data_IF_383106336583
#
_entry.id   IF_383106336583
#
_cell.length_a   1.000
_cell.length_b   1.000
_cell.length_c   1.000
_cell.angle_alpha   90.00
_cell.angle_beta   90.00
_cell.angle_gamma   90.00
#
_symmetry.space_group_name_H-M   'P 1'
#
loop_
_entity.id
_entity.type
_entity.pdbx_description
1 polymer ?
#
# COMPACT_ATOMS: atom_id res chain seq x y z
N UNK A 1 21.46 24.31 -0.62
CA UNK A 1 20.22 25.14 0.37
C UNK A 1 20.70 24.39 1.61
N UNK A 2 20.81 25.19 2.99
CA UNK A 2 20.76 24.87 4.06
C UNK A 2 18.90 24.77 4.52
N UNK A 3 18.96 23.19 5.00
CA UNK A 3 17.69 22.82 6.11
C UNK A 3 17.63 22.39 7.66
N UNK A 4 17.22 23.49 8.40
CA UNK A 4 16.99 23.27 9.76
C UNK A 4 15.61 22.19 10.00
N UNK A 5 15.88 20.91 10.69
CA UNK A 5 14.78 19.94 10.44
C UNK A 5 14.26 19.50 11.97
N UNK A 6 13.11 19.13 12.37
CA UNK A 6 13.23 18.89 13.64
C UNK A 6 11.84 17.81 13.71
N UNK A 7 12.33 16.19 13.85
CA UNK A 7 11.24 15.03 13.79
C UNK A 7 11.58 13.97 13.97
N UNK A 8 10.96 12.81 14.18
CA UNK A 8 11.31 11.94 14.73
C UNK A 8 12.37 10.58 13.45
N UNK A 9 13.52 10.77 13.80
CA UNK A 9 14.23 9.71 13.39
C UNK A 9 13.62 8.34 13.53
N UNK A 10 13.79 7.88 12.28
CA UNK A 10 12.84 6.15 12.04
C UNK A 10 13.81 5.62 10.91
N UNK A 11 14.84 4.67 11.95
CA UNK A 11 15.99 3.99 10.95
C UNK A 11 16.63 4.82 10.16
N UNK A 12 16.08 5.39 8.60
CA UNK A 12 16.74 5.74 7.90
C UNK A 12 15.68 6.83 7.02
N UNK A 13 15.43 7.03 8.08
CA UNK A 13 14.30 8.32 7.89
C UNK A 13 14.06 9.43 9.15
N UNK A 14 13.59 10.84 8.38
CA UNK A 14 13.56 11.71 9.51
C UNK A 14 11.81 11.90 9.57
N UNK A 15 10.97 11.79 9.49
CA UNK A 15 9.75 12.65 9.66
C UNK A 15 9.47 13.90 9.91
N UNK A 16 9.79 14.97 9.40
CA UNK A 16 9.79 16.29 9.88
C UNK A 16 7.95 16.81 9.20
N UNK A 17 7.62 17.54 10.37
CA UNK A 17 6.14 18.59 10.03
C UNK A 17 6.16 19.12 8.55
N UNK A 18 7.53 19.62 8.70
CA UNK A 18 7.53 20.73 7.35
C UNK A 18 7.79 20.21 5.93
N UNK A 19 8.73 19.95 6.28
CA UNK A 19 9.51 19.07 4.87
C UNK A 19 9.11 17.73 4.59
N UNK A 20 8.42 16.85 5.65
CA UNK A 20 7.68 15.74 5.40
C UNK A 20 8.79 14.56 5.56
N UNK A 21 8.77 13.82 4.74
CA UNK A 21 10.03 12.78 4.76
C UNK A 21 11.03 12.38 3.94
N UNK A 22 12.40 13.09 5.24
CA UNK A 22 13.65 13.66 4.25
C UNK A 22 14.71 12.41 4.41
N UNK A 23 14.97 11.79 3.23
CA UNK A 23 16.06 10.12 3.33
C UNK A 23 17.41 10.61 4.14
N UNK A 24 17.03 9.91 4.98
CA UNK A 24 19.24 9.74 5.99
C UNK A 24 18.85 8.71 6.19
N UNK A 25 20.45 8.58 6.89
CA UNK A 25 21.26 7.46 7.46
C UNK A 25 22.04 7.94 8.25
N UNK A 26 21.50 7.92 9.71
CA UNK A 26 22.43 8.37 10.85
C UNK A 26 22.09 7.21 12.10
N UNK A 27 23.28 7.28 12.40
CA UNK A 27 23.67 5.92 13.33
C UNK A 27 23.37 6.31 14.85
N UNK A 28 21.91 6.62 14.90
CA UNK A 28 21.43 6.62 16.17
C UNK A 28 19.96 5.55 16.81
N UNK A 29 20.00 5.66 17.38
CA UNK A 29 18.46 4.92 18.07
C UNK A 29 17.13 4.87 17.41
N UNK A 30 16.50 4.13 16.17
CA UNK A 30 15.32 4.37 16.09
C UNK A 30 14.01 4.69 17.05
N UNK A 31 13.09 5.87 16.70
CA UNK A 31 12.27 6.65 16.88
C UNK A 31 12.65 7.39 18.29
N UNK A 32 14.57 8.07 18.03
CA UNK A 32 15.00 9.18 18.77
C UNK A 32 13.71 10.48 18.01
N UNK A 33 14.19 11.52 18.98
CA UNK A 33 13.77 13.04 18.22
C UNK A 33 15.01 13.71 17.87
N UNK A 34 14.95 14.16 16.77
CA UNK A 34 16.07 14.57 16.61
C UNK A 34 16.42 15.77 15.48
N UNK A 35 16.95 16.75 16.04
CA UNK A 35 16.91 18.51 15.39
C UNK A 35 18.31 18.70 14.99
N UNK A 36 18.41 19.35 13.71
CA UNK A 36 19.87 20.14 13.50
C UNK A 36 19.16 20.66 12.40
N UNK A 37 20.85 20.47 11.18
CA UNK A 37 20.87 21.41 9.98
C UNK A 37 21.50 20.40 8.90
N UNK A 38 20.52 20.23 8.00
CA UNK A 38 21.54 19.58 6.83
C UNK A 38 21.08 20.21 5.42
N UNK A 39 22.13 19.87 4.70
CA UNK A 39 21.84 20.29 2.75
C UNK A 39 21.22 18.92 2.43
N UNK A 40 20.37 19.73 1.54
CA UNK A 40 19.73 18.77 0.52
C UNK A 40 20.20 18.45 -0.78
N UNK A 41 19.83 17.04 -1.26
CA UNK A 41 20.49 16.98 -3.07
C UNK A 41 19.02 16.08 -3.44
N UNK A 42 17.71 17.01 -4.36
CA UNK A 42 16.73 16.61 -5.19
C UNK A 42 17.41 15.42 -6.03
N UNK A 43 16.51 14.10 -5.65
CA UNK A 43 16.43 12.66 -6.56
C UNK A 43 15.23 12.46 -6.66
N UNK A 44 15.12 12.53 -7.80
CA UNK A 44 13.42 12.48 -8.34
C UNK A 44 12.52 13.00 -7.53
N UNK A 45 11.46 12.40 -6.05
CA UNK A 45 10.43 13.24 -5.36
C UNK A 45 10.92 13.11 -4.07
N UNK A 46 12.06 12.72 -4.04
CA UNK A 46 12.63 13.20 -2.50
C UNK A 46 14.16 13.75 -2.18
N UNK A 47 14.09 14.35 -0.91
CA UNK A 47 15.27 15.16 -0.32
C UNK A 47 16.18 13.83 0.17
N UNK A 48 17.22 13.80 -0.26
CA UNK A 48 18.33 13.05 0.35
C UNK A 48 19.23 14.27 0.98
N UNK A 49 19.13 13.94 2.33
CA UNK A 49 19.99 14.73 2.87
C UNK A 49 21.36 14.84 2.83
N UNK A 50 22.50 15.35 3.01
CA UNK A 50 23.79 15.43 3.19
C UNK A 50 24.68 16.52 3.60
N UNK A 51 25.45 16.00 4.63
CA UNK A 51 26.14 17.14 5.60
C UNK A 51 25.56 17.50 6.59
N UNK A 52 24.62 16.44 7.59
CA UNK A 52 23.92 16.49 8.40
C UNK A 52 24.75 16.70 10.00
N UNK A 53 24.27 17.88 10.64
CA UNK A 53 24.85 17.98 12.05
C UNK A 53 23.19 17.91 13.18
N UNK A 54 23.55 16.72 13.65
CA UNK A 54 22.19 17.09 14.56
C UNK A 54 23.01 17.97 15.76
N UNK A 55 22.22 18.72 16.68
CA UNK A 55 22.43 19.09 17.74
C UNK A 55 22.06 18.50 18.94
N UNK A 56 20.94 17.39 18.90
CA UNK A 56 20.55 16.89 20.29
C UNK A 56 19.72 15.30 19.74
N UNK A 57 20.15 14.33 20.59
CA UNK A 57 19.08 13.55 20.41
C UNK A 57 18.45 12.96 21.50
N UNK A 58 16.84 12.60 21.71
CA UNK A 58 15.99 12.12 23.07
C UNK A 58 15.75 10.63 22.86
N UNK A 59 16.06 9.55 23.28
CA UNK A 59 15.48 8.38 23.18
C UNK A 59 13.50 8.71 23.46
N UNK A 60 12.72 7.73 22.92
CA UNK A 60 11.42 8.05 23.35
C UNK A 60 10.78 6.79 23.50
N UNK A 61 9.88 6.50 24.32
CA UNK A 61 8.84 5.57 24.20
C UNK A 61 8.56 4.93 23.16
N UNK A 62 8.76 5.41 22.05
CA UNK A 62 8.40 4.84 20.94
C UNK A 62 9.82 3.56 20.48
N UNK A 63 11.31 3.87 21.32
CA UNK A 63 12.16 3.24 21.05
C UNK A 63 11.80 1.61 21.39
N UNK A 64 10.83 1.59 22.57
CA UNK A 64 10.59 0.22 23.09
C UNK A 64 10.12 -0.86 21.55
N UNK A 65 8.84 0.17 21.15
CA UNK A 65 8.24 -0.69 19.90
C UNK A 65 8.95 -0.95 18.98
N UNK A 66 10.48 0.18 19.05
CA UNK A 66 11.40 -0.50 17.86
C UNK A 66 12.00 -1.75 18.04
N UNK A 67 12.18 -1.80 19.63
CA UNK A 67 13.06 -3.34 20.41
C UNK A 67 12.20 -4.57 19.81
N UNK A 68 10.87 -4.03 19.87
CA UNK A 68 9.33 -5.19 19.64
C UNK A 68 9.66 -5.47 18.37
N UNK A 69 9.91 -4.43 17.54
CA UNK A 69 10.02 -5.24 16.01
C UNK A 69 10.97 -5.48 15.93
N UNK A 70 12.46 -5.36 16.31
CA UNK A 70 13.55 -6.18 16.49
C UNK A 70 13.29 -7.34 16.52
N UNK A 71 12.49 -7.54 18.05
CA UNK A 71 12.55 -9.36 18.37
C UNK A 71 11.29 -9.71 17.16
N UNK A 72 9.99 -8.94 16.64
CA UNK A 72 9.49 -9.83 15.67
C UNK A 72 10.02 -10.06 14.60
N UNK A 73 11.39 -9.57 14.08
CA UNK A 73 11.98 -9.32 13.03
C UNK A 73 13.43 -10.78 12.93
N UNK A 74 14.13 -10.88 14.20
CA UNK A 74 14.84 -12.20 14.67
C UNK A 74 14.04 -13.03 14.53
N UNK A 75 12.38 -13.54 14.99
CA UNK A 75 11.58 -14.91 14.45
C UNK A 75 11.68 -15.13 13.54
N UNK A 76 11.27 -14.06 12.64
CA UNK A 76 10.87 -14.15 10.93
C UNK A 76 12.28 -15.01 10.37
N UNK A 77 13.73 -14.37 10.95
CA UNK A 77 15.00 -14.87 10.37
C UNK A 77 15.27 -16.18 10.79
N UNK A 78 14.75 -16.49 12.28
CA UNK A 78 15.06 -17.63 13.00
C UNK A 78 14.09 -18.85 12.19
N UNK A 79 12.94 -19.12 11.79
CA UNK A 79 11.93 -19.75 11.63
C UNK A 79 11.80 -19.59 9.70
N UNK A 80 12.25 -18.67 9.30
CA UNK A 80 12.26 -18.73 7.92
C UNK A 80 12.88 -18.21 6.83
N UNK A 81 14.33 -17.72 7.62
CA UNK A 81 15.35 -17.33 6.71
C UNK A 81 15.51 -16.76 5.30
N UNK A 82 16.95 -16.39 5.08
CA UNK A 82 16.92 -16.04 3.63
C UNK A 82 16.53 -15.26 2.98
N UNK A 83 16.49 -15.15 1.65
CA UNK A 83 15.46 -14.35 1.18
C UNK A 83 14.10 -13.97 1.17
N UNK A 84 13.15 -14.98 1.76
CA UNK A 84 12.02 -15.09 1.86
C UNK A 84 11.45 -14.65 3.35
N UNK A 85 12.54 -14.96 4.27
CA UNK A 85 12.26 -13.97 5.51
C UNK A 85 12.76 -12.32 5.37
N UNK A 86 13.91 -12.15 4.86
CA UNK A 86 13.85 -10.70 4.35
C UNK A 86 12.33 -9.99 3.10
N UNK A 87 12.10 -10.65 2.45
CA UNK A 87 10.66 -10.02 1.95
C UNK A 87 9.72 -10.04 3.21
N UNK A 88 9.85 -11.07 3.68
CA UNK A 88 8.17 -11.30 5.08
C UNK A 88 8.81 -9.97 5.69
N UNK A 89 9.82 -9.63 6.26
CA UNK A 89 10.19 -8.57 6.94
C UNK A 89 10.01 -7.22 6.71
N UNK A 90 10.56 -7.01 4.96
CA UNK A 90 10.15 -5.89 4.27
C UNK A 90 8.35 -5.80 4.13
N UNK A 91 8.14 -6.91 3.82
CA UNK A 91 6.27 -6.69 3.57
C UNK A 91 5.24 -5.91 4.80
N UNK A 92 6.21 -7.03 6.31
CA UNK A 92 5.14 -6.81 7.40
C UNK A 92 5.67 -5.44 8.44
N UNK A 93 7.03 -5.70 8.62
CA UNK A 93 8.11 -4.94 9.49
C UNK A 93 8.27 -3.19 8.58
N UNK A 94 8.25 -3.54 7.52
CA UNK A 94 9.10 -2.27 6.35
C UNK A 94 10.35 -2.51 6.50
N UNK A 95 11.05 -3.34 6.83
CA UNK A 95 12.53 -3.05 6.84
C UNK A 95 12.99 -3.23 5.37
N UNK A 96 13.07 -2.64 4.61
CA UNK A 96 13.57 -2.69 3.37
C UNK A 96 15.31 -3.17 3.24
N UNK A 97 15.82 -2.36 4.16
CA UNK A 97 17.54 -2.31 3.98
C UNK A 97 18.31 -3.54 4.21
N UNK A 98 17.76 -4.60 4.23
CA UNK A 98 18.45 -5.83 3.70
C UNK A 98 17.95 -6.77 2.86
N UNK A 99 17.38 -6.21 2.10
CA UNK A 99 16.38 -6.76 0.30
C UNK A 99 18.17 -6.87 -0.66
N UNK A 100 18.29 -8.04 -0.50
CA UNK A 100 19.30 -7.96 -2.06
C UNK A 100 18.47 -6.81 -3.15
N UNK A 101 19.54 -6.23 -3.78
CA UNK A 101 18.84 -5.56 -5.02
C UNK A 101 18.45 -6.25 -5.73
N UNK A 102 19.08 -7.19 -6.22
CA UNK A 102 18.08 -8.69 -7.44
C UNK A 102 16.75 -8.65 -6.83
N UNK A 103 16.66 -8.43 -5.78
CA UNK A 103 15.10 -9.19 -5.34
C UNK A 103 14.37 -7.92 -6.02
N UNK A 104 14.53 -6.48 -5.24
CA UNK A 104 14.16 -5.14 -5.37
C UNK A 104 13.50 -5.04 -6.79
N UNK A 105 14.74 -5.46 -8.05
CA UNK A 105 14.31 -5.49 -9.17
C UNK A 105 13.40 -6.42 -9.99
N UNK A 106 13.17 -7.71 -9.60
CA UNK A 106 12.45 -8.69 -10.00
C UNK A 106 11.17 -8.15 -9.37
N UNK A 107 11.00 -7.59 -8.30
CA UNK A 107 9.39 -7.10 -8.20
C UNK A 107 8.78 -6.25 -9.12
N UNK A 108 10.25 -5.30 -9.42
CA UNK A 108 9.74 -4.23 -10.74
C UNK A 108 9.38 -4.83 -11.89
N UNK A 109 10.25 -5.53 -11.95
CA UNK A 109 9.94 -6.48 -13.32
C UNK A 109 8.63 -6.77 -13.67
N UNK A 110 8.01 -7.24 -12.23
CA UNK A 110 6.43 -7.94 -12.16
C UNK A 110 5.46 -7.05 -11.97
N UNK A 111 5.63 -5.74 -11.78
CA UNK A 111 5.08 -4.67 -11.55
C UNK A 111 4.46 -4.29 -10.42
N UNK A 112 5.23 -5.66 -9.22
CA UNK A 112 4.68 -5.68 -7.94
C UNK A 112 5.83 -5.01 -6.74
N UNK A 113 6.56 -3.95 -7.22
CA UNK A 113 7.18 -3.61 -6.43
C UNK A 113 6.69 -2.67 -5.12
N UNK A 114 5.80 -1.95 -5.57
CA UNK A 114 4.36 -1.93 -4.61
C UNK A 114 3.88 -2.77 -3.10
N UNK A 115 4.70 -4.13 -3.63
CA UNK A 115 3.97 -4.87 -2.85
C UNK A 115 5.22 -5.38 -1.64
N UNK A 116 6.18 -4.51 -2.37
CA UNK A 116 7.35 -4.39 -0.91
C UNK A 116 7.96 -3.63 -0.24
N UNK A 117 6.33 -2.80 -0.27
CA UNK A 117 6.06 -1.47 0.52
C UNK A 117 4.88 -1.99 1.46
N UNK A 118 5.19 -1.72 2.67
CA UNK A 118 4.01 -1.23 3.91
C UNK A 118 3.41 -0.80 2.86
N UNK A 119 2.24 -1.02 2.25
CA UNK A 119 0.80 -0.41 1.94
C UNK A 119 -0.51 -0.31 2.70
N UNK A 120 -1.78 0.17 2.38
CA UNK A 120 -2.79 0.18 2.42
C UNK A 120 -3.21 -1.57 2.51
N UNK A 121 -3.31 -1.95 1.68
CA UNK A 121 -3.43 -3.20 1.23
C UNK A 121 -2.86 -4.16 2.48
N UNK A 122 -1.84 -3.99 2.48
CA UNK A 122 -0.98 -5.00 3.90
C UNK A 122 -1.32 -4.22 5.18
N UNK A 123 -1.92 -3.23 5.87
CA UNK A 123 -2.61 -2.50 6.58
C UNK A 123 -4.15 -3.40 6.88
N UNK A 124 -4.66 -3.33 5.77
CA UNK A 124 -6.27 -3.49 5.34
C UNK A 124 -6.38 -5.33 5.84
N UNK A 125 -5.19 -6.09 5.21
CA UNK A 125 -5.12 -7.48 5.57
C UNK A 125 -4.56 -8.15 6.96
N UNK A 126 -3.89 -6.67 7.68
CA UNK A 126 -3.71 -7.36 9.20
C UNK A 126 -4.82 -6.52 9.93
N UNK A 127 -5.87 -5.72 9.33
CA UNK A 127 -6.79 -5.58 9.74
C UNK A 127 -7.69 -6.74 9.82
N UNK A 128 -8.23 -7.11 8.70
CA UNK A 128 -9.01 -8.01 8.75
C UNK A 128 -8.43 -9.70 9.56
N UNK A 129 -7.39 -10.04 9.66
CA UNK A 129 -6.92 -11.05 10.50
C UNK A 129 -7.25 -11.03 11.84
N UNK A 130 -7.22 -9.86 12.21
CA UNK A 130 -7.37 -9.13 13.88
C UNK A 130 -8.47 -9.50 13.86
N UNK A 131 -9.92 -8.67 13.06
CA UNK A 131 -11.19 -8.95 12.97
C UNK A 131 -11.75 -10.53 13.48
N UNK A 132 -10.90 -11.36 12.01
CA UNK A 132 -11.49 -12.99 12.49
C UNK A 132 -10.62 -13.26 12.97
N UNK A 133 -10.27 -13.17 13.66
CA UNK A 133 -9.21 -14.02 15.17
C UNK A 133 -10.38 -13.33 16.66
N UNK A 134 -10.39 -12.06 16.10
CA UNK A 134 -11.45 -11.59 17.94
C UNK A 134 -12.91 -12.10 17.24
N UNK A 135 -13.54 -12.11 16.59
CA UNK A 135 -14.77 -13.02 15.93
C UNK A 135 -14.50 -14.56 16.28
N UNK A 136 -13.88 -14.92 16.32
CA UNK A 136 -13.74 -16.54 15.87
C UNK A 136 -13.64 -16.93 17.65
N UNK A 137 -12.80 -16.09 18.63
CA UNK A 137 -13.21 -15.91 19.84
C UNK A 137 -14.21 -15.19 20.80
N UNK A 138 -15.08 -15.24 19.56
CA UNK A 138 -16.96 -14.70 19.95
C UNK A 138 -16.59 -12.98 20.68
N UNK A 139 -15.93 -12.81 20.71
CA UNK A 139 -15.75 -11.02 20.62
C UNK A 139 -17.12 -10.76 19.76
N UNK A 140 -17.61 -9.99 20.36
CA UNK A 140 -19.13 -9.34 19.58
C UNK A 140 -18.17 -8.12 18.50
N UNK A 141 -19.02 -8.29 17.32
CA UNK A 141 -18.89 -7.31 16.15
C UNK A 141 -18.76 -5.75 16.22
N UNK A 142 -18.99 -5.03 17.33
CA UNK A 142 -18.49 -3.59 17.51
C UNK A 142 -17.52 -3.54 18.33
N UNK A 143 -16.91 -4.36 19.59
CA UNK A 143 -15.56 -4.05 20.00
C UNK A 143 -14.51 -4.68 19.34
N UNK A 144 -14.93 -5.68 19.07
CA UNK A 144 -13.96 -6.59 17.91
C UNK A 144 -13.41 -5.16 16.67
N UNK A 145 -13.97 -4.67 16.27
CA UNK A 145 -13.47 -3.63 15.39
C UNK A 145 -12.67 -2.29 15.62
N UNK A 146 -13.26 -2.20 16.98
CA UNK A 146 -12.61 -0.89 18.23
C UNK A 146 -11.52 -1.52 18.17
N UNK A 147 -10.85 -2.81 18.72
CA UNK A 147 -9.94 -3.29 18.85
C UNK A 147 -9.24 -3.60 18.29
N UNK A 148 -9.74 -4.02 16.73
CA UNK A 148 -8.59 -4.44 15.32
C UNK A 148 -8.38 -2.92 14.91
N UNK A 149 -9.06 -1.41 15.15
CA UNK A 149 -8.28 0.01 14.83
C UNK A 149 -7.44 0.16 15.47
N UNK A 150 -7.04 -0.19 16.93
CA UNK A 150 -6.35 0.08 17.69
C UNK A 150 -5.14 -0.73 17.68
N UNK A 151 -5.45 -2.02 17.30
CA UNK A 151 -4.47 -2.97 16.97
C UNK A 151 -3.38 -2.14 15.61
N UNK A 152 -3.95 -2.01 14.50
CA UNK A 152 -4.09 -1.38 13.15
C UNK A 152 -3.05 -0.41 13.41
N UNK A 153 -3.43 0.73 14.52
CA UNK A 153 -2.74 1.84 14.94
C UNK A 153 -1.07 1.55 15.77
N UNK A 154 -1.36 0.43 16.94
CA UNK A 154 -0.16 0.10 17.19
C UNK A 154 1.17 -0.78 15.92
N UNK A 155 -0.06 -0.85 14.99
CA UNK A 155 0.89 -1.76 13.66
C UNK A 155 1.45 -0.44 13.05
N UNK A 156 1.13 0.24 13.19
CA UNK A 156 1.27 1.74 12.05
C UNK A 156 2.58 1.98 12.89
N UNK A 157 2.53 1.83 14.40
CA UNK A 157 3.78 2.81 14.47
C UNK A 157 4.97 1.45 14.74
N UNK A 158 4.38 0.57 14.80
CA UNK A 158 5.61 -0.86 14.64
C UNK A 158 6.27 -0.21 13.15
N UNK A 159 5.61 -0.21 11.90
CA UNK A 159 6.45 -0.19 10.73
C UNK A 159 6.88 1.34 10.76
N UNK A 160 7.13 1.98 11.85
CA UNK A 160 7.44 3.21 11.79
C UNK A 160 6.51 4.32 11.15
N UNK A 161 5.47 4.72 11.00
CA UNK A 161 4.74 5.68 10.68
C UNK A 161 4.97 5.79 9.49
N UNK A 162 4.90 4.55 8.22
CA UNK A 162 4.96 4.85 6.67
C UNK A 162 3.94 5.11 6.76
N UNK A 163 3.59 6.88 5.62
CA UNK A 163 2.55 7.26 5.22
C UNK A 163 1.37 6.34 4.38
N UNK A 164 1.64 5.12 3.58
CA UNK A 164 0.47 4.57 3.28
C UNK A 164 -0.20 3.94 4.80
N UNK A 165 0.51 2.99 5.39
CA UNK A 165 -0.07 2.97 6.61
C UNK A 165 -0.71 3.80 7.05
N UNK A 166 -0.24 4.93 7.77
CA UNK A 166 -0.99 6.30 8.35
C UNK A 166 -2.03 6.38 7.48
N UNK A 167 -2.08 6.44 6.31
CA UNK A 167 -3.44 7.07 5.60
C UNK A 167 -4.35 5.92 5.55
N UNK A 168 -3.85 4.84 5.78
CA UNK A 168 -4.97 3.23 5.54
C UNK A 168 -5.57 3.15 6.81
N UNK A 169 -4.79 3.32 7.93
CA UNK A 169 -5.39 3.33 9.47
C UNK A 169 -6.16 4.37 9.88
N UNK A 170 -6.12 5.70 9.39
CA UNK A 170 -7.05 6.71 8.99
C UNK A 170 -8.18 6.17 8.73
N UNK A 171 -8.71 5.90 7.19
CA UNK A 171 -9.54 5.69 6.91
C UNK A 171 -10.20 4.33 7.18
N UNK A 172 -9.56 3.34 7.92
CA UNK A 172 -9.92 2.24 8.41
C UNK A 172 -10.57 3.30 9.51
N UNK A 173 -10.41 4.06 10.05
CA UNK A 173 -10.80 4.92 11.65
C UNK A 173 -12.34 5.11 11.14
N UNK A 174 -12.14 6.00 10.33
CA UNK A 174 -13.47 6.44 9.61
C UNK A 174 -14.88 5.18 9.47
N UNK A 175 -14.28 4.17 8.54
CA UNK A 175 -15.03 3.06 8.47
C UNK A 175 -15.57 2.21 9.76
N UNK A 176 -14.64 2.27 11.09
CA UNK A 176 -15.06 1.84 11.83
C UNK A 176 -16.32 2.83 12.91
N UNK A 177 -15.85 4.06 12.67
CA UNK A 177 -16.69 4.83 13.18
C UNK A 177 -18.17 4.83 12.61
N UNK A 178 -17.93 4.74 11.02
CA UNK A 178 -19.15 4.61 10.52
C UNK A 178 -19.94 3.03 10.94
N UNK A 179 -19.51 2.09 11.22
CA UNK A 179 -19.85 0.98 11.52
C UNK A 179 -20.83 0.80 12.70
N UNK A 180 -19.30 1.44 13.60
CA UNK A 180 -20.20 1.38 15.17
C UNK A 180 -21.56 2.20 15.28
N UNK A 181 -21.15 3.49 14.68
CA UNK A 181 -22.79 4.56 14.91
C UNK A 181 -23.39 4.26 13.50
N UNK A 182 -23.76 2.83 13.62
CA UNK A 182 -24.62 2.24 12.00
C UNK A 182 -25.03 3.42 11.04
N UNK A 183 -24.28 4.23 10.31
CA UNK A 183 -24.30 4.78 9.56
C UNK A 183 -23.64 4.33 8.14
N UNK A 184 -24.81 4.49 6.79
CA UNK A 184 -24.10 4.27 5.99
C UNK A 184 -22.98 5.58 5.32
N UNK A 185 -22.07 5.63 5.69
CA UNK A 185 -21.09 6.39 5.45
C UNK A 185 -20.16 6.31 3.45
N UNK A 186 -20.32 7.15 3.01
CA UNK A 186 -20.28 7.48 1.45
C UNK A 186 -18.74 7.22 1.55
N UNK A 187 -18.10 5.78 0.82
CA UNK A 187 -16.59 5.66 0.46
C UNK A 187 -15.85 7.17 0.05
N UNK A 188 -16.24 7.71 -1.14
CA UNK A 188 -15.68 8.98 -1.23
C UNK A 188 -15.66 9.85 -0.36
N UNK A 189 -16.70 10.48 0.62
CA UNK A 189 -16.60 11.42 1.74
C UNK A 189 -15.72 10.61 2.90
N UNK A 190 -15.33 8.97 3.05
CA UNK A 190 -14.40 8.87 3.67
C UNK A 190 -13.10 9.15 3.11
N UNK A 191 -12.95 8.66 1.74
CA UNK A 191 -11.52 9.27 1.25
C UNK A 191 -11.30 10.94 1.48
N UNK A 192 -12.38 11.53 0.90
CA UNK A 192 -11.77 12.87 1.11
C UNK A 192 -11.85 13.57 2.54
N UNK A 193 -12.76 13.02 3.64
CA UNK A 193 -12.51 13.67 4.58
C UNK A 193 -10.80 12.97 5.21
N UNK A 194 -10.44 11.79 5.25
CA UNK A 194 -9.22 11.37 5.55
C UNK A 194 -7.94 12.49 4.34
N UNK A 195 -8.26 12.39 3.11
CA UNK A 195 -6.98 13.24 2.55
C UNK A 195 -7.09 14.66 3.25
N UNK A 196 -7.92 15.30 3.54
CA UNK A 196 -8.03 16.96 5.19
C UNK A 196 -7.42 16.67 6.11
N UNK A 197 -7.86 15.77 6.48
CA UNK A 197 -7.38 15.13 8.07
C UNK A 197 -5.84 15.30 7.41
N UNK A 198 -5.36 14.78 6.61
CA UNK A 198 -3.81 14.36 6.86
C UNK A 198 -3.08 15.47 6.02
N UNK A 199 -3.64 16.33 5.31
CA UNK A 199 -3.22 17.97 4.77
C UNK A 199 -3.17 18.81 5.56
N UNK A 200 -4.04 18.96 6.72
CA UNK A 200 -3.54 19.69 7.62
C UNK A 200 -3.05 19.57 8.94
N UNK A 201 -2.77 18.30 8.99
CA UNK A 201 -0.87 17.73 9.76
C UNK A 201 0.54 17.83 8.93
N UNK A 202 0.05 17.55 8.02
CA UNK A 202 1.05 17.15 6.67
C UNK A 202 1.18 18.12 5.54
N UNK A 203 1.01 18.97 5.17
CA UNK A 203 0.72 19.70 4.26
C UNK A 203 1.22 19.55 2.88
N UNK A 204 2.69 19.39 3.41
CA UNK A 204 3.74 18.73 2.24
C UNK A 204 3.01 17.46 1.51
N UNK A 205 2.34 16.78 2.13
CA UNK A 205 2.13 15.47 1.70
C UNK A 205 1.61 15.51 0.22
N UNK A 206 1.04 16.52 -0.44
CA UNK A 206 0.09 16.20 -1.84
C UNK A 206 0.52 16.22 -2.75
N UNK A 207 2.52 16.65 -2.63
CA UNK A 207 3.53 16.58 -3.21
C UNK A 207 4.39 15.09 -3.60
N UNK A 208 3.61 14.30 -2.44
CA UNK A 208 4.61 13.32 -2.11
C UNK A 208 3.98 12.24 -3.12
N UNK A 209 4.71 11.31 -3.91
CA UNK A 209 4.31 10.10 -4.93
C UNK A 209 3.55 9.40 -4.22
N UNK A 210 3.76 8.78 -3.00
CA UNK A 210 3.09 7.92 -2.58
C UNK A 210 1.75 8.43 -2.10
N UNK A 211 1.64 9.86 -1.59
CA UNK A 211 0.41 10.07 -1.45
C UNK A 211 -0.71 10.37 -2.87
N UNK A 212 -0.62 10.68 -4.18
CA UNK A 212 -1.32 10.59 -4.99
C UNK A 212 -1.67 9.72 -5.67
N UNK A 213 -0.27 8.51 -5.29
CA UNK A 213 -0.56 6.80 -6.07
C UNK A 213 -1.86 6.23 -5.25
N UNK A 214 -2.00 6.72 -3.65
CA UNK A 214 -2.51 5.89 -2.99
C UNK A 214 -3.83 6.30 -3.15
N UNK A 215 -4.00 7.99 -3.69
CA UNK A 215 -5.71 8.58 -2.96
C UNK A 215 -6.14 8.45 -4.52
N UNK A 216 -5.55 8.25 -5.72
CA UNK A 216 -5.90 8.29 -7.41
C UNK A 216 -5.70 5.91 -7.08
N UNK A 217 -5.56 5.32 -6.48
CA UNK A 217 -5.71 4.42 -6.67
C UNK A 217 -7.21 3.72 -6.43
N UNK A 218 -7.48 4.58 -5.21
CA UNK A 218 -8.89 4.18 -4.14
C UNK A 218 -9.85 5.16 -4.65
N UNK A 219 -9.48 6.30 -5.00
CA UNK A 219 -10.72 6.76 -6.23
C UNK A 219 -11.09 6.10 -7.73
N UNK A 220 -9.96 5.73 -8.07
CA UNK A 220 -10.33 5.21 -9.31
C UNK A 220 -11.22 3.74 -9.16
N UNK A 221 -10.94 2.62 -7.76
CA UNK A 221 -11.47 1.83 -7.62
C UNK A 221 -12.82 1.94 -7.34
N UNK A 222 -13.16 2.82 -6.37
CA UNK A 222 -14.82 3.16 -5.87
C UNK A 222 -15.07 3.76 -7.52
N UNK A 223 -14.63 4.54 -7.77
CA UNK A 223 -15.71 5.14 -9.25
C UNK A 223 -15.58 3.77 -10.29
N UNK A 224 -14.92 2.94 -10.48
CA UNK A 224 -15.05 1.92 -11.79
C UNK A 224 -16.17 1.35 -10.85
N UNK A 225 -15.84 0.75 -10.17
CA UNK A 225 -17.22 -0.27 -9.06
C UNK A 225 -18.47 0.53 -9.10
N UNK A 226 -18.52 1.43 -8.43
CA UNK A 226 -19.93 2.04 -9.00
C UNK A 226 -20.29 2.34 -9.93
N UNK A 227 -19.40 2.17 -11.21
CA UNK A 227 -20.12 2.08 -12.81
C UNK A 227 -20.19 1.16 -13.32
N UNK A 228 -19.60 0.08 -12.54
CA UNK A 228 -20.07 -0.72 -13.12
C UNK A 228 -21.08 -2.05 -12.22
N UNK A 229 -21.39 -1.17 -11.10
CA UNK A 229 -22.09 -2.08 -10.13
C UNK A 229 -23.73 -2.92 -10.66
N UNK A 230 -24.24 -1.97 -11.06
CA UNK A 230 -25.22 -2.73 -12.36
C UNK A 230 -25.26 -4.18 -12.73
N UNK A 231 -24.05 -3.79 -13.26
CA UNK A 231 -23.37 -5.41 -14.45
C UNK A 231 -22.68 -6.44 -13.12
N UNK A 232 -22.36 -5.74 -12.50
CA UNK A 232 -21.67 -6.45 -11.19
C UNK A 232 -23.03 -7.56 -10.20
N UNK A 233 -23.97 -6.58 -10.39
CA UNK A 233 -24.75 -7.32 -10.12
C UNK A 233 -25.37 -7.80 -10.98
N UNK A 234 -25.58 -8.12 -11.92
CA UNK A 234 -26.31 -9.36 -12.50
C UNK A 234 -25.55 -10.64 -13.04
N UNK A 235 -24.45 -10.49 -12.26
CA UNK A 235 -23.71 -11.93 -12.24
C UNK A 235 -24.22 -12.78 -11.15
N UNK A 236 -24.87 -14.33 -11.87
CA UNK A 236 -25.36 -15.05 -11.13
C UNK A 236 -24.46 -16.09 -9.98
N UNK A 237 -23.06 -16.51 -10.54
CA UNK A 237 -22.17 -16.94 -9.46
C UNK A 237 -21.75 -16.26 -8.25
N UNK A 238 -22.91 -16.21 -7.35
CA UNK A 238 -22.03 -15.34 -5.89
C UNK A 238 -20.39 -15.82 -5.56
N UNK A 239 -20.40 -17.41 -5.74
CA UNK A 239 -18.98 -17.15 -5.60
C UNK A 239 -17.17 -16.95 -6.56
N UNK A 240 -18.06 -17.16 -8.06
CA UNK A 240 -16.76 -16.49 -8.87
C UNK A 240 -16.76 -14.78 -8.96
N UNK A 241 -17.83 -14.32 -8.18
CA UNK A 241 -18.47 -12.84 -8.30
C UNK A 241 -17.25 -12.53 -7.51
N UNK A 242 -17.39 -13.08 -5.96
CA UNK A 242 -16.98 -12.45 -4.73
C UNK A 242 -15.15 -12.57 -4.65
N UNK A 243 -14.59 -13.83 -5.07
CA UNK A 243 -13.43 -14.41 -5.11
C UNK A 243 -12.60 -14.11 -6.30
N UNK A 244 -13.52 -13.85 -7.62
CA UNK A 244 -12.14 -13.56 -9.35
C UNK A 244 -12.94 -12.42 -9.75
N UNK A 245 -14.18 -12.09 -9.83
CA UNK A 245 -14.56 -10.70 -10.83
C UNK A 245 -14.13 -9.62 -10.18
N UNK A 246 -14.72 -9.78 -8.44
CA UNK A 246 -14.50 -8.41 -7.62
C UNK A 246 -13.16 -7.75 -7.37
N UNK A 247 -12.15 -8.89 -7.14
CA UNK A 247 -10.77 -8.81 -7.22
C UNK A 247 -9.90 -8.61 -8.51
N UNK A 248 -10.53 -8.78 -9.21
CA UNK A 248 -10.05 -8.44 -10.49
C UNK A 248 -10.29 -7.60 -11.08
N UNK A 249 -11.38 -6.75 -10.87
CA UNK A 249 -12.18 -5.40 -10.87
C UNK A 249 -10.94 -4.25 -10.10
N UNK A 250 -10.80 -4.65 -8.75
CA UNK A 250 -10.06 -3.96 -7.78
C UNK A 250 -8.81 -3.43 -8.25
N UNK A 251 -8.29 -4.80 -8.89
CA UNK A 251 -6.76 -4.67 -9.35
C UNK A 251 -6.80 -3.97 -10.63
N UNK A 252 -7.58 -4.18 -11.60
CA UNK A 252 -7.58 -3.63 -12.99
C UNK A 252 -8.17 -1.95 -12.53
N UNK A 253 -8.92 -1.46 -12.10
CA UNK A 253 -9.39 -0.46 -11.53
C UNK A 253 -8.32 0.61 -10.57
N UNK A 254 -7.45 -0.17 -10.07
CA UNK A 254 -6.11 0.82 -9.12
C UNK A 254 -4.84 1.35 -10.24
N UNK A 255 -4.91 0.00 -11.40
CA UNK A 255 -4.06 -0.57 -11.87
C UNK A 255 -4.33 0.64 -13.34
N UNK A 256 -5.18 1.08 -13.64
CA UNK A 256 -5.60 2.34 -14.80
C UNK A 256 -5.39 3.33 -14.11
N UNK A 257 -6.03 3.39 -12.87
CA UNK A 257 -5.81 4.96 -11.89
C UNK A 257 -4.71 5.33 -12.20
N UNK A 258 -3.51 4.59 -11.68
CA UNK A 258 -2.15 4.81 -10.97
C UNK A 258 -1.30 4.71 -12.29
N UNK A 259 -1.64 3.99 -13.77
CA UNK A 259 -0.55 3.93 -14.58
C UNK A 259 -0.03 4.98 -14.93
N UNK A 260 -0.57 6.28 -15.53
CA UNK A 260 0.00 7.48 -16.24
C UNK A 260 1.36 8.37 -14.73
N UNK A 261 1.07 8.03 -13.25
CA UNK A 261 1.79 8.09 -12.55
C UNK A 261 3.11 7.48 -12.35
N UNK A 262 2.62 6.09 -12.37
CA UNK A 262 3.55 5.11 -12.62
C UNK A 262 4.71 5.00 -13.60
N UNK A 263 4.09 5.40 -14.64
CA UNK A 263 4.71 5.40 -15.56
C UNK A 263 5.46 6.72 -15.57
N UNK A 264 5.29 7.93 -15.54
CA UNK A 264 5.50 8.98 -15.49
C UNK A 264 6.60 9.15 -14.13
N UNK A 265 6.44 8.62 -13.33
CA UNK A 265 7.43 8.99 -12.25
C UNK A 265 8.58 7.92 -11.99
N UNK A 266 8.32 6.66 -12.47
CA UNK A 266 9.21 5.81 -12.89
C UNK A 266 9.71 5.24 -13.65
N UNK A 267 9.49 5.36 -14.96
CA UNK A 267 10.27 5.45 -16.22
C UNK A 267 10.20 4.07 -16.75
N UNK A 268 9.03 3.47 -16.18
CA UNK A 268 8.61 1.79 -16.79
C UNK A 268 7.55 1.76 -16.55
N UNK A 269 6.88 0.83 -17.92
CA UNK A 269 5.49 0.23 -17.85
C UNK A 269 5.20 -1.50 -17.02
N UNK A 270 5.24 -1.71 -16.17
CA UNK A 270 5.26 -3.56 -16.45
C UNK A 270 3.88 -4.16 -16.97
N UNK A 271 4.33 -4.85 -18.05
CA UNK A 271 2.79 -5.05 -18.64
C UNK A 271 2.10 -6.70 -18.52
N UNK A 272 3.17 -7.04 -17.51
CA UNK A 272 2.43 -8.49 -17.04
C UNK A 272 1.61 -7.90 -15.32
N UNK A 273 1.99 -6.81 -15.09
CA UNK A 273 1.40 -6.61 -13.62
C UNK A 273 0.15 -6.41 -13.51
N UNK A 274 -0.94 -6.47 -14.33
CA UNK A 274 -2.18 -7.15 -13.81
C UNK A 274 -2.83 -8.07 -13.17
N UNK A 275 -1.51 -9.41 -14.55
CA UNK A 275 -1.67 -11.17 -13.99
C UNK A 275 -0.65 -11.37 -13.29
N UNK A 276 0.24 -10.63 -12.83
CA UNK A 276 1.35 -10.49 -11.41
C UNK A 276 0.42 -10.38 -10.32
N UNK A 277 -0.16 -8.86 -10.22
CA UNK A 277 -0.94 -8.48 -9.22
C UNK A 277 -2.16 -10.27 -8.58
N UNK A 278 -2.40 -10.51 -9.78
CA UNK A 278 -3.64 -10.75 -9.18
C UNK A 278 -2.93 -12.81 -8.33
N UNK A 279 -2.02 -12.88 -8.72
CA UNK A 279 -1.50 -14.01 -8.17
C UNK A 279 -0.29 -13.78 -6.79
N UNK A 280 0.28 -12.65 -6.83
CA UNK A 280 0.46 -12.11 -5.91
C UNK A 280 0.25 -11.72 -4.47
N UNK A 281 -0.97 -10.80 -5.05
CA UNK A 281 -1.70 -10.04 -3.66
C UNK A 281 -2.19 -11.88 -2.61
N UNK A 282 -2.78 -12.44 -3.23
CA UNK A 282 -3.10 -13.42 -2.54
C UNK A 282 -2.14 -14.08 -1.54
N UNK A 283 -1.29 -14.39 -2.18
CA UNK A 283 0.23 -15.06 -1.67
C UNK A 283 1.18 -14.17 -0.75
N UNK A 284 0.82 -12.98 -1.18
CA UNK A 284 1.38 -11.56 -0.27
C UNK A 284 0.75 -12.19 1.08
N UNK A 285 -1.08 -12.37 0.86
CA UNK A 285 -2.00 -11.76 2.25
C UNK A 285 -1.51 -13.39 2.98
N UNK A 286 -1.17 -14.54 2.01
CA UNK A 286 -0.71 -15.76 3.23
C UNK A 286 0.82 -15.53 3.69
N UNK A 287 1.53 -15.05 3.16
CA UNK A 287 2.48 -14.30 3.75
C UNK A 287 2.41 -13.67 4.92
N UNK A 288 1.62 -12.46 5.29
CA UNK A 288 0.99 -11.71 5.99
C UNK A 288 0.90 -12.37 7.35
N UNK A 289 -0.49 -13.50 6.94
CA UNK A 289 -1.05 -14.43 7.75
C UNK A 289 -0.48 -15.25 8.10
N UNK A 290 0.47 -16.08 8.02
CA UNK A 290 1.29 -16.89 8.40
C UNK A 290 2.04 -16.45 9.40
N UNK A 291 3.11 -15.37 8.95
CA UNK A 291 4.15 -14.74 9.81
C UNK A 291 3.15 -14.29 10.78
N UNK A 292 2.09 -13.84 11.14
CA UNK A 292 1.24 -13.14 11.98
C UNK A 292 0.65 -14.50 13.20
N UNK A 293 0.60 -15.72 12.30
CA UNK A 293 0.04 -17.26 12.90
C UNK A 293 1.81 -17.63 13.81
N UNK A 294 3.02 -17.44 13.32
CA UNK A 294 3.85 -17.77 13.45
C UNK A 294 4.17 -16.96 14.98
N UNK A 295 3.96 -15.51 14.75
CA UNK A 295 4.32 -14.98 16.37
C UNK A 295 3.10 -15.21 17.36
N UNK A 296 2.06 -15.68 16.83
CA UNK A 296 0.83 -15.73 17.93
C UNK A 296 0.91 -17.47 18.37
N UNK A 297 1.44 -18.06 18.06
CA UNK A 297 1.19 -19.70 18.01
C UNK A 297 2.47 -20.35 18.15
N UNK A 298 3.27 -20.06 18.81
CA UNK A 298 5.05 -20.75 19.20
C UNK A 298 4.95 -22.17 18.80
N UNK A 299 4.35 -22.50 19.57
CA UNK A 299 4.30 -24.44 19.62
C UNK A 299 4.06 -24.86 18.21
N UNK A 300 3.42 -24.10 17.11
CA UNK A 300 4.10 -24.75 15.29
C UNK A 300 4.60 -23.80 14.76
N UNK A 301 5.85 -23.04 15.31
CA UNK A 301 6.49 -22.41 14.77
C UNK A 301 7.87 -22.70 13.42
N UNK A 302 7.52 -24.32 13.62
CA UNK A 302 9.06 -24.42 12.68
C UNK A 302 7.34 -25.03 11.53
N UNK A 303 6.50 -25.59 11.96
CA UNK A 303 5.54 -25.80 10.82
C UNK A 303 4.54 -24.66 9.80
N UNK A 304 4.32 -23.54 10.55
CA UNK A 304 4.63 -22.17 10.20
C UNK A 304 5.48 -21.96 9.47
N UNK A 305 6.34 -21.75 9.95
CA UNK A 305 7.82 -21.24 9.10
C UNK A 305 7.90 -21.77 7.69
N UNK A 306 7.94 -23.18 7.75
CA UNK A 306 8.02 -24.14 6.46
C UNK A 306 6.46 -23.86 5.48
N UNK A 307 5.68 -23.66 6.41
CA UNK A 307 4.41 -23.06 4.76
C UNK A 307 4.97 -22.00 4.56
N UNK A 308 5.05 -20.90 5.32
CA UNK A 308 5.70 -19.30 4.84
C UNK A 308 6.72 -19.44 3.79
N UNK A 309 7.67 -20.19 4.26
CA UNK A 309 9.07 -20.14 3.15
C UNK A 309 8.28 -20.98 1.63
N UNK A 310 7.85 -22.27 1.91
CA UNK A 310 7.05 -22.71 0.66
C UNK A 310 6.02 -21.59 -0.19
N UNK A 311 5.08 -21.21 0.69
CA UNK A 311 4.07 -19.91 -0.33
C UNK A 311 4.92 -18.91 -0.91
N UNK A 312 6.50 -18.48 -0.25
CA UNK A 312 7.28 -17.42 -0.39
C UNK A 312 7.90 -18.23 -1.38
N UNK A 313 8.62 -19.06 -1.44
CA UNK A 313 9.28 -19.58 -2.84
C UNK A 313 8.34 -19.86 -3.82
N UNK A 314 7.19 -20.22 -3.76
CA UNK A 314 6.35 -20.59 -5.22
C UNK A 314 6.16 -19.04 -5.46
N UNK A 315 6.01 -17.94 -4.54
CA UNK A 315 6.00 -16.41 -5.33
C UNK A 315 6.99 -16.06 -5.73
N UNK A 316 8.46 -16.24 -5.46
CA UNK A 316 9.66 -16.10 -6.13
C UNK A 316 9.56 -16.75 -7.67
N UNK A 317 9.34 -18.77 -7.71
CA UNK A 317 9.35 -19.23 -9.18
C UNK A 317 8.27 -18.43 -9.69
N UNK A 318 7.27 -17.76 -9.36
CA UNK A 318 6.22 -17.20 -10.37
C UNK A 318 6.59 -15.78 -10.84
N UNK A 319 7.62 -15.12 -9.86
CA UNK A 319 8.02 -14.00 -10.32
C UNK A 319 9.31 -13.89 -11.19
N UNK A 320 10.08 -15.23 -10.82
CA UNK A 320 11.47 -15.53 -11.90
C UNK A 320 10.88 -15.85 -13.39
N UNK A 321 9.58 -16.61 -13.50
CA UNK A 321 8.56 -16.60 -14.69
C UNK A 321 8.47 -15.96 -15.15
N UNK A 322 7.51 -14.56 -14.42
CA UNK A 322 7.08 -13.29 -15.16
C UNK A 322 8.25 -12.88 -15.82
N UNK A 323 9.13 -13.03 -15.05
CA UNK A 323 10.72 -11.71 -15.21
C UNK A 323 11.44 -12.08 -16.46
N UNK A 324 11.11 -13.58 -17.25
CA UNK A 324 11.96 -14.28 -18.14
C UNK A 324 11.11 -13.89 -19.30
N UNK A 325 9.75 -13.68 -19.36
CA UNK A 325 8.94 -13.00 -20.12
C UNK A 325 9.21 -11.89 -21.55
N UNK A 326 9.44 -12.12 -22.37
CA UNK A 326 9.57 -11.03 -23.55
C UNK A 326 9.04 -9.65 -23.03
N UNK A 327 9.00 -8.28 -22.99
CA UNK A 327 8.80 -7.32 -22.93
C UNK A 327 8.05 -7.20 -21.48
N UNK A 328 7.95 -7.79 -20.35
CA UNK A 328 7.92 -7.89 -19.07
C UNK A 328 8.03 -6.09 -18.67
N UNK A 329 8.93 -5.73 -19.14
CA UNK A 329 8.89 -3.76 -18.92
C UNK A 329 8.78 -3.06 -20.13
N UNK A 330 8.11 -2.21 -20.25
CA UNK A 330 8.85 -1.12 -21.32
C UNK A 330 9.31 -0.11 -20.64
N UNK A 331 10.95 -0.01 -21.10
CA UNK A 331 11.56 1.33 -20.62
C UNK A 331 10.91 2.51 -21.04
N UNK A 332 10.12 3.60 -20.59
CA UNK A 332 9.94 4.67 -20.68
C UNK A 332 10.79 6.39 -20.00
N UNK A 333 10.87 7.25 -20.78
CA UNK A 333 12.02 8.20 -20.74
C UNK A 333 10.78 8.77 -19.12
N UNK A 334 11.71 9.16 -18.27
CA UNK A 334 11.24 9.57 -16.78
C UNK A 334 11.06 11.25 -17.01
N UNK A 335 9.33 11.13 -16.44
CA UNK A 335 8.51 12.73 -16.89
C UNK A 335 8.66 13.14 -17.92
N UNK A 336 8.74 12.20 -18.90
CA UNK A 336 7.82 12.62 -20.25
C UNK A 336 6.24 12.89 -19.77
N UNK A 337 6.09 14.27 -20.43
CA UNK A 337 4.41 14.99 -20.46
C UNK A 337 4.06 14.01 -21.24
N UNK A 338 4.55 13.81 -22.35
CA UNK A 338 3.40 12.83 -23.32
C UNK A 338 2.55 11.88 -23.17
N UNK A 339 3.53 11.01 -21.83
CA UNK A 339 2.35 9.91 -21.19
C UNK A 339 1.26 10.59 -20.57
N UNK A 340 1.07 11.18 -20.19
CA UNK A 340 0.34 11.97 -19.03
C UNK A 340 -0.83 12.68 -20.50
N UNK A 341 -0.85 12.98 -21.25
CA UNK A 341 -1.44 13.71 -22.31
C UNK A 341 -1.99 12.40 -23.24
N UNK A 342 -0.96 10.99 -23.55
CA UNK A 342 -1.56 10.04 -24.35
C UNK A 342 -2.61 9.61 -23.13
N UNK A 343 -2.79 9.14 -21.82
CA UNK A 343 -3.24 8.67 -21.15
C UNK A 343 -4.56 9.54 -20.39
N UNK A 344 -4.58 10.82 -20.59
CA UNK A 344 -5.72 11.79 -20.82
C UNK A 344 -6.68 11.70 -21.74
N UNK A 345 -5.87 11.37 -22.80
CA UNK A 345 -6.56 11.48 -24.40
C UNK A 345 -7.87 10.19 -24.48
N UNK A 346 -6.91 9.12 -24.17
CA UNK A 346 -7.41 7.72 -24.01
C UNK A 346 -8.55 7.93 -22.92
N UNK A 347 -8.46 8.70 -21.89
CA UNK A 347 -9.59 8.61 -20.86
C UNK A 347 -10.66 9.68 -21.61
N UNK A 348 -10.22 10.54 -22.38
CA UNK A 348 -11.55 11.29 -22.48
C UNK A 348 -12.36 10.34 -23.91
N UNK A 349 -11.66 9.62 -24.57
CA UNK A 349 -12.19 8.97 -25.67
C UNK A 349 -13.04 8.09 -24.98
N UNK A 350 -12.67 7.28 -23.69
CA UNK A 350 -13.66 6.12 -23.32
C UNK A 350 -14.61 6.96 -22.14
N UNK A 351 -14.60 8.10 -21.78
CA UNK A 351 -15.68 8.73 -21.27
C UNK A 351 -16.78 9.17 -22.23
N UNK A 352 -16.17 9.41 -23.21
CA UNK A 352 -17.04 9.84 -24.88
C UNK A 352 -17.47 8.31 -25.38
N UNK A 353 -17.08 7.19 -25.74
CA UNK A 353 -17.73 6.63 -25.83
C UNK A 353 -19.14 6.04 -25.07
N UNK A 354 -18.76 5.86 -23.32
CA UNK A 354 -19.53 5.93 -22.55
C UNK A 354 -21.09 6.76 -22.41
N UNK A 355 -20.84 7.95 -22.82
CA UNK A 355 -21.67 9.03 -23.17
C UNK A 355 -22.01 8.60 -24.33
N UNK A 356 -22.04 8.34 -25.36
CA UNK A 356 -22.53 7.73 -26.86
C UNK A 356 -23.43 6.61 -26.42
N UNK A 357 -23.38 5.72 -25.80
CA UNK A 357 -23.65 4.64 -25.74
C UNK A 357 -24.75 4.64 -24.59
N UNK A 358 -25.12 5.70 -23.86
CA UNK A 358 -25.96 5.69 -23.08
C UNK A 358 -27.59 6.75 -23.59
N UNK A 359 -26.94 7.16 -24.56
CA UNK A 359 -27.99 8.14 -25.88
C UNK A 359 -28.80 6.54 -26.48
N UNK A 360 -28.71 5.91 -26.20
CA UNK A 360 -30.00 4.71 -27.24
C UNK A 360 -31.49 5.59 -27.10
N UNK A 361 -31.35 7.13 -28.23
CA UNK A 361 -32.39 7.79 -28.31
C UNK A 361 -33.97 7.00 -28.90
N UNK A 362 -34.67 6.24 -28.11
CA UNK A 362 -35.76 5.86 -28.64
C UNK A 362 -36.55 7.34 -28.91
N UNK A 363 -36.88 7.19 -30.71
CA UNK A 363 -37.36 8.62 -31.54
C UNK A 363 -38.84 7.35 -31.68
N UNK A 364 -39.74 8.20 -30.65
CA UNK A 364 -40.96 7.74 -31.22
C UNK A 364 -41.47 8.12 -32.38
N UNK A 365 -41.93 7.20 -33.14
CA UNK A 365 -42.50 7.43 -34.21
C UNK A 365 -43.98 7.30 -33.93
N UNK A 366 -44.53 8.32 -33.50
CA UNK A 366 -45.81 8.35 -33.79
C UNK A 366 -46.68 8.64 -34.96
N UNK A 367 -47.01 7.83 -35.49
CA UNK A 367 -47.59 7.68 -37.04
C UNK A 367 -49.27 8.00 -36.84
N UNK A 368 -49.56 9.34 -36.84
CA UNK A 368 -51.21 9.44 -36.76
C UNK A 368 -51.89 8.98 -37.56
N UNK A 369 -53.18 8.85 -36.90
CA UNK A 369 -53.96 7.52 -37.48
C UNK A 369 -54.87 8.30 -38.43
#
# INVERSE_FOLDING_TARGET
MRLFFSGVYLENRIIDPVYGELSINLHIEPASIVYGSARYTEWGSQRKLTEVRIKGNHPTILNRIFNYRDMLDNKIDESIGGDIGKICSAIILGKRGDLPPYIYKRFQYCGAAHLLAVSGLHTGIVFMIILIFLMVIQIKRKPALIISGLLVSLYALLTGLRLPVLRASIMLWFFIIGEVKERNIDPLNTLSASGILILIFMPSSIHSISFQLSFIAVFSILIILKVFESRLSQISNNWLKKWIIIPMFVTLSAQLGTFPLVAYYFGYIPLFGLIANLILIPLVGTLIAGTFLLWTIPILQDSIGSFVWGTGYLMNKIMIILERLPYSVIEVRERDPRILFSYLFLVIILIGIMMFRKKGTVIPITVPS
#
